data_IF_186240181341
#
_entry.id   IF_186240181341
#
_cell.length_a   1.000
_cell.length_b   1.000
_cell.length_c   1.000
_cell.angle_alpha   90.00
_cell.angle_beta   90.00
_cell.angle_gamma   90.00
#
_symmetry.space_group_name_H-M   'P 1'
#
loop_
_entity.id
_entity.type
_entity.pdbx_description
1 polymer ?
#
# COMPACT_ATOMS: atom_id res chain seq x y z
N UNK A 1 -9.74 1.56 -13.51
CA UNK A 1 -8.31 1.39 -14.35
C UNK A 1 -7.45 0.59 -14.25
N UNK A 2 -7.17 0.18 -15.64
CA UNK A 2 -6.73 -1.35 -15.57
C UNK A 2 -4.84 -1.37 -15.18
N UNK A 3 -4.65 -2.02 -14.28
CA UNK A 3 -2.99 -1.73 -13.71
C UNK A 3 -2.26 -2.94 -15.13
N UNK A 4 -1.32 -2.43 -15.28
CA UNK A 4 -0.25 -3.23 -16.07
C UNK A 4 0.44 -3.99 -15.89
N UNK A 5 1.05 -4.86 -16.23
CA UNK A 5 1.99 -6.22 -15.29
C UNK A 5 3.32 -5.38 -15.35
N UNK A 6 3.41 -5.60 -14.09
CA UNK A 6 4.16 -5.72 -13.04
C UNK A 6 5.51 -6.26 -12.82
N UNK A 7 6.92 -5.80 -13.47
CA UNK A 7 8.04 -6.41 -12.95
C UNK A 7 8.93 -6.39 -12.41
N UNK A 8 9.19 -6.86 -11.35
CA UNK A 8 10.28 -7.38 -10.26
C UNK A 8 11.24 -6.45 -11.04
N UNK A 9 12.03 -5.18 -10.18
CA UNK A 9 13.89 -4.56 -11.14
C UNK A 9 14.15 -5.63 -9.75
N UNK A 10 15.46 -6.38 -9.95
CA UNK A 10 16.45 -6.98 -9.31
C UNK A 10 17.50 -5.88 -8.63
N UNK A 11 17.31 -4.75 -9.18
CA UNK A 11 18.11 -3.67 -8.91
C UNK A 11 17.46 -2.54 -7.95
N UNK A 12 16.31 -2.43 -7.95
CA UNK A 12 15.13 -2.02 -6.81
C UNK A 12 14.67 -2.64 -5.77
N UNK A 13 14.65 -4.40 -6.03
CA UNK A 13 14.13 -5.03 -4.75
C UNK A 13 15.02 -6.48 -5.14
N UNK A 14 16.31 -6.55 -4.55
CA UNK A 14 17.21 -7.46 -4.70
C UNK A 14 16.63 -8.94 -4.22
N UNK A 15 17.31 -9.88 -4.41
CA UNK A 15 16.66 -11.35 -4.30
C UNK A 15 17.11 -11.62 -2.59
N UNK A 16 18.33 -10.54 -2.27
CA UNK A 16 18.95 -10.90 -0.55
C UNK A 16 17.67 -10.42 0.37
N UNK A 17 17.07 -9.44 -0.30
CA UNK A 17 16.04 -8.41 0.76
C UNK A 17 14.65 -9.96 0.74
N UNK A 18 14.03 -10.20 -0.04
CA UNK A 18 13.41 -11.44 -0.20
C UNK A 18 13.65 -12.15 0.58
N UNK A 19 14.69 -12.60 0.58
CA UNK A 19 15.48 -13.94 1.33
C UNK A 19 15.21 -13.27 2.52
N UNK A 20 15.62 -11.88 3.19
CA UNK A 20 15.29 -11.78 4.45
C UNK A 20 14.41 -11.63 4.61
N UNK A 21 13.70 -10.75 4.38
CA UNK A 21 12.29 -10.91 4.78
C UNK A 21 11.21 -12.73 5.00
N UNK A 22 11.89 -13.58 3.89
CA UNK A 22 11.29 -15.08 3.81
C UNK A 22 11.75 -15.72 5.70
N UNK A 23 12.98 -15.68 5.27
CA UNK A 23 13.36 -15.94 6.76
C UNK A 23 13.15 -14.85 8.20
N UNK A 24 12.78 -14.20 8.32
CA UNK A 24 11.59 -13.45 9.36
C UNK A 24 10.28 -14.08 9.80
N UNK A 25 9.80 -14.88 8.03
CA UNK A 25 8.11 -15.48 8.50
C UNK A 25 8.72 -16.93 8.77
N UNK A 26 9.27 -17.74 8.25
CA UNK A 26 9.88 -18.73 8.76
C UNK A 26 10.75 -19.34 10.08
N UNK A 27 11.55 -18.02 10.76
CA UNK A 27 11.69 -17.53 12.13
C UNK A 27 10.07 -17.49 12.76
N UNK A 28 9.08 -16.67 12.49
CA UNK A 28 7.72 -16.21 13.16
C UNK A 28 6.83 -17.75 13.01
N UNK A 29 7.08 -18.41 11.79
CA UNK A 29 6.60 -19.82 11.76
C UNK A 29 6.99 -21.06 12.69
N UNK A 30 8.27 -21.31 12.80
CA UNK A 30 8.76 -21.60 13.94
C UNK A 30 8.20 -21.74 15.56
N UNK A 31 8.61 -20.62 15.50
CA UNK A 31 7.87 -20.34 17.17
C UNK A 31 6.22 -21.07 17.27
N UNK A 32 5.29 -20.88 15.95
CA UNK A 32 4.30 -20.85 16.35
C UNK A 32 3.91 -22.22 16.06
N UNK A 33 5.35 -23.08 15.54
CA UNK A 33 4.49 -24.28 14.77
C UNK A 33 3.98 -24.70 13.90
N UNK A 34 4.07 -24.07 12.97
CA UNK A 34 3.44 -23.79 11.72
C UNK A 34 4.46 -24.85 10.81
N UNK A 35 4.12 -25.47 9.81
CA UNK A 35 4.78 -26.28 8.81
C UNK A 35 4.41 -25.34 7.66
N UNK A 36 3.63 -24.58 7.58
CA UNK A 36 3.21 -23.82 5.96
C UNK A 36 2.37 -22.36 6.58
N UNK A 37 2.59 -21.53 5.83
CA UNK A 37 1.92 -20.18 5.04
C UNK A 37 1.24 -19.83 4.51
N UNK A 38 0.17 -19.56 4.40
CA UNK A 38 -0.86 -19.43 2.98
C UNK A 38 -1.33 -17.44 3.28
N UNK A 39 -0.51 -17.35 1.86
CA UNK A 39 -0.99 -16.32 1.21
C UNK A 39 -1.62 -16.16 0.00
N UNK A 40 -3.17 -15.35 0.31
CA UNK A 40 -4.63 -15.09 -0.58
C UNK A 40 -3.59 -13.52 -1.36
N UNK A 41 -3.32 -13.68 -2.43
CA UNK A 41 -3.34 -12.50 -3.72
C UNK A 41 -4.46 -12.28 -4.56
N UNK A 42 -4.84 -11.43 -4.76
CA UNK A 42 -5.42 -10.90 -6.18
C UNK A 42 -5.16 -9.68 -6.45
N UNK A 43 -5.39 -8.73 -8.00
CA UNK A 43 -5.43 -7.70 -7.91
C UNK A 43 -5.88 -6.42 -7.12
N UNK A 44 -6.31 -6.82 -5.76
CA UNK A 44 -7.07 -5.67 -4.77
C UNK A 44 -6.28 -6.07 -3.89
N UNK A 45 -5.78 -7.16 -3.70
CA UNK A 45 -4.80 -7.42 -2.85
C UNK A 45 -3.66 -8.25 -2.38
N UNK A 46 -2.83 -7.35 -3.47
CA UNK A 46 -1.10 -8.19 -3.74
C UNK A 46 -0.27 -7.99 -2.43
N UNK A 47 -0.70 -7.11 -1.27
CA UNK A 47 0.81 -6.53 -0.58
C UNK A 47 1.06 -7.46 -0.03
N UNK A 48 0.56 -8.51 0.39
CA UNK A 48 1.11 -10.06 1.49
C UNK A 48 2.53 -10.75 0.34
N UNK A 49 1.86 -11.23 -0.53
CA UNK A 49 2.84 -11.85 -1.86
C UNK A 49 3.41 -11.18 -2.27
N UNK A 50 3.43 -10.16 -2.92
CA UNK A 50 4.75 -8.75 -3.41
C UNK A 50 5.21 -8.87 -2.64
N UNK A 51 5.22 -8.69 -1.21
CA UNK A 51 6.10 -8.12 0.01
C UNK A 51 7.09 -9.01 -0.02
N UNK A 52 6.89 -10.63 -0.61
CA UNK A 52 7.69 -12.18 0.18
C UNK A 52 8.29 -12.26 -1.31
N UNK A 53 7.74 -11.69 -2.55
CA UNK A 53 8.05 -12.36 -4.06
C UNK A 53 8.54 -11.59 -5.07
N UNK A 54 7.99 -10.15 -4.82
CA UNK A 54 7.53 -9.63 -5.71
C UNK A 54 6.94 -9.41 -7.00
N UNK A 55 5.84 -10.35 -6.42
CA UNK A 55 4.77 -10.64 -7.96
C UNK A 55 3.77 -10.07 -7.45
N UNK A 56 3.06 -9.14 -8.32
CA UNK A 56 1.95 -8.86 -8.33
C UNK A 56 1.34 -8.91 -9.15
N UNK A 57 -0.46 -9.63 -8.92
CA UNK A 57 -1.19 -10.17 -10.32
C UNK A 57 -1.73 -9.11 -11.04
N UNK A 58 -1.65 -9.27 -11.99
CA UNK A 58 -2.67 -8.94 -13.06
C UNK A 58 -4.14 -8.31 -13.13
N UNK A 59 -4.34 -10.09 -13.03
CA UNK A 59 -5.98 -10.10 -12.86
C UNK A 59 -5.97 -11.88 -12.45
N UNK A 60 -7.27 -12.46 -11.60
CA UNK A 60 -7.27 -13.58 -11.12
C UNK A 60 -7.09 -13.53 -9.88
N UNK A 61 -6.30 -14.64 -9.53
CA UNK A 61 -6.22 -14.54 -8.01
C UNK A 61 -4.95 -16.04 -7.62
N UNK A 62 -4.50 -15.78 -6.60
CA UNK A 62 -3.47 -17.13 -6.33
C UNK A 62 -3.37 -17.46 -4.78
N UNK A 63 -3.13 -18.14 -4.22
CA UNK A 63 -2.21 -18.54 -3.00
C UNK A 63 -0.52 -18.72 -3.61
N UNK A 64 -0.15 -18.29 -2.52
CA UNK A 64 1.21 -18.94 -2.18
C UNK A 64 1.60 -19.56 -1.01
N UNK A 65 1.84 -20.47 -1.13
CA UNK A 65 2.65 -21.54 -0.11
C UNK A 65 3.48 -21.21 0.36
N UNK A 66 4.27 -20.76 1.37
CA UNK A 66 5.50 -20.88 2.20
C UNK A 66 5.88 -21.74 2.73
N UNK A 67 6.30 -22.84 2.51
CA UNK A 67 7.15 -23.49 3.71
C UNK A 67 7.40 -23.60 4.69
N UNK A 68 7.96 -24.18 5.48
CA UNK A 68 9.06 -24.36 7.13
C UNK A 68 10.57 -24.15 5.63
N UNK A 69 10.54 -25.57 5.25
CA UNK A 69 12.01 -25.98 5.07
C UNK A 69 11.97 -25.53 3.47
N UNK A 70 11.55 -25.23 2.47
CA UNK A 70 11.53 -25.00 1.31
C UNK A 70 11.33 -23.98 0.45
N UNK A 71 11.91 -23.36 -0.55
CA UNK A 71 11.56 -22.53 -1.49
C UNK A 71 9.59 -22.02 -1.46
N UNK A 72 9.01 -20.85 -1.57
CA UNK A 72 7.77 -20.59 -1.87
C UNK A 72 7.41 -20.95 -3.00
N UNK A 73 6.25 -21.33 -2.93
CA UNK A 73 5.30 -21.85 -4.15
C UNK A 73 3.84 -21.11 -4.38
N UNK A 74 4.34 -20.44 -5.52
CA UNK A 74 2.49 -20.07 -5.95
C UNK A 74 1.66 -20.66 -6.84
N UNK A 75 0.15 -20.72 -6.45
CA UNK A 75 -0.50 -21.68 -7.01
C UNK A 75 -1.39 -20.37 -7.45
N UNK A 76 -1.76 -20.74 -8.81
CA UNK A 76 -2.40 -19.31 -9.79
C UNK A 76 -3.36 -19.73 -10.41
N UNK A 77 -4.77 -19.13 -10.51
CA UNK A 77 -5.88 -19.95 -11.35
C UNK A 77 -5.41 -18.84 -12.82
N UNK A 78 -4.27 -18.29 -12.88
CA UNK A 78 -3.68 -17.39 -14.33
C UNK A 78 -3.56 -18.74 -15.28
N UNK A 79 -3.62 -18.65 -16.41
CA UNK A 79 -3.26 -19.18 -17.10
C UNK A 79 -1.97 -19.84 -17.71
N UNK A 80 -1.78 -20.82 -17.86
CA UNK A 80 -0.31 -21.70 -17.85
C UNK A 80 0.23 -20.81 -18.87
N UNK A 81 0.12 -19.85 -19.55
CA UNK A 81 0.99 -19.31 -20.86
C UNK A 81 1.80 -18.10 -19.97
N UNK A 82 1.49 -18.15 -18.67
CA UNK A 82 2.00 -16.85 -18.66
C UNK A 82 2.86 -17.51 -17.01
N UNK A 83 3.05 -18.68 -17.27
CA UNK A 83 3.80 -19.12 -16.05
C UNK A 83 5.36 -18.81 -16.30
N UNK A 84 6.00 -19.07 -17.23
CA UNK A 84 7.51 -18.60 -17.44
C UNK A 84 7.33 -16.96 -17.00
N UNK A 85 6.71 -16.13 -17.33
CA UNK A 85 6.46 -14.93 -17.10
C UNK A 85 6.75 -14.36 -15.74
N UNK A 86 5.65 -14.95 -14.90
CA UNK A 86 5.80 -15.11 -13.35
C UNK A 86 7.32 -15.81 -12.45
N UNK A 87 7.67 -16.81 -13.45
CA UNK A 87 8.80 -17.06 -12.88
C UNK A 87 10.19 -16.07 -13.08
N UNK A 88 9.86 -15.64 -14.06
CA UNK A 88 11.13 -14.73 -14.50
C UNK A 88 11.04 -13.38 -13.50
N UNK A 89 9.90 -12.90 -12.97
CA UNK A 89 9.68 -11.16 -12.68
C UNK A 89 9.17 -11.76 -11.08
N UNK A 90 9.35 -12.85 -10.33
CA UNK A 90 9.15 -12.84 -9.08
C UNK A 90 9.83 -13.69 -8.31
N UNK A 91 10.56 -13.51 -7.18
CA UNK A 91 11.24 -15.01 -6.73
C UNK A 91 10.59 -15.92 -5.90
N UNK A 92 10.53 -17.02 -6.64
CA UNK A 92 10.16 -17.67 -6.47
C UNK A 92 10.18 -19.35 -6.94
N UNK A 93 10.32 -20.68 -6.23
CA UNK A 93 10.33 -21.60 -7.06
C UNK A 93 10.27 -22.32 -7.92
N UNK A 94 8.56 -22.08 -7.82
CA UNK A 94 7.41 -22.78 -8.71
C UNK A 94 6.10 -22.10 -8.85
N UNK A 95 5.68 -22.33 -10.00
CA UNK A 95 4.52 -21.59 -10.08
C UNK A 95 3.68 -22.87 -11.11
N UNK A 96 2.53 -22.83 -9.76
CA UNK A 96 1.43 -23.87 -10.47
C UNK A 96 0.03 -23.28 -10.84
N UNK A 97 -0.26 -23.97 -12.04
CA UNK A 97 -1.32 -23.75 -12.99
C UNK A 97 -2.54 -24.28 -11.80
N UNK A 98 -3.41 -24.23 -11.42
CA UNK A 98 -4.59 -24.62 -10.90
C UNK A 98 -5.53 -23.52 -10.48
N UNK A 99 -7.29 -24.09 -11.41
CA UNK A 99 -8.38 -23.23 -11.43
C UNK A 99 -8.69 -23.22 -10.02
N UNK A 100 -8.24 -24.24 -9.38
CA UNK A 100 -9.04 -24.55 -7.81
C UNK A 100 -8.04 -24.30 -6.81
N UNK A 101 -7.21 -23.07 -6.76
CA UNK A 101 -5.92 -22.64 -5.93
C UNK A 101 -6.19 -23.43 -4.53
N UNK A 102 -6.76 -23.38 -3.66
CA UNK A 102 -7.32 -23.96 -2.51
C UNK A 102 -7.01 -25.32 -2.34
N UNK A 103 -7.71 -25.72 -3.12
CA UNK A 103 -7.41 -27.58 -3.27
C UNK A 103 -6.29 -27.83 -3.73
N UNK A 104 -5.48 -27.31 -4.84
CA UNK A 104 -3.86 -27.63 -5.29
C UNK A 104 -2.96 -27.27 -4.34
N UNK A 105 -3.40 -26.04 -3.78
CA UNK A 105 -2.40 -25.86 -2.69
C UNK A 105 -2.47 -26.82 -0.92
N UNK A 106 -3.92 -27.17 -1.00
CA UNK A 106 -4.13 -28.02 -0.09
C UNK A 106 -3.16 -29.89 -0.14
N UNK A 107 -3.35 -29.75 -1.41
CA UNK A 107 -3.41 -31.31 -1.82
C UNK A 107 -1.86 -31.50 -2.15
N UNK A 108 -1.10 -30.36 -2.39
CA UNK A 108 0.58 -30.51 -2.18
C UNK A 108 0.92 -30.66 -0.95
N UNK A 109 0.32 -29.81 -0.05
CA UNK A 109 0.61 -29.79 1.62
C UNK A 109 0.57 -31.46 2.00
N UNK A 110 -0.79 -31.52 1.71
CA UNK A 110 -0.78 -32.75 2.33
C UNK A 110 -0.28 -33.93 1.79
N UNK A 111 0.33 -33.66 0.56
CA UNK A 111 0.71 -35.19 0.00
C UNK A 111 2.63 -34.89 0.63
N UNK A 112 2.85 -34.31 1.29
CA UNK A 112 3.97 -34.03 1.64
C UNK A 112 3.90 -34.47 3.46
N UNK A 113 3.11 -33.91 4.05
CA UNK A 113 2.41 -33.93 5.48
C UNK A 113 0.60 -33.72 5.92
N UNK A 114 0.36 -34.59 6.02
CA UNK A 114 -1.13 -34.83 5.83
C UNK A 114 -1.88 -34.15 6.80
N UNK A 115 -1.32 -34.00 8.35
CA UNK A 115 -1.81 -33.47 9.05
C UNK A 115 -0.99 -32.41 9.57
N UNK A 116 -0.39 -31.13 8.71
CA UNK A 116 0.01 -30.19 8.62
C UNK A 116 -0.42 -29.28 9.37
N UNK A 117 0.10 -28.52 10.06
CA UNK A 117 -0.46 -27.59 10.76
C UNK A 117 -0.02 -25.71 10.08
N UNK A 118 -1.11 -25.73 9.20
CA UNK A 118 -1.19 -24.78 8.34
C UNK A 118 -1.92 -23.08 9.23
N UNK A 119 -0.72 -21.94 8.86
CA UNK A 119 -1.71 -20.43 8.93
C UNK A 119 -1.83 -19.87 7.67
N UNK A 120 -2.80 -19.70 7.98
CA UNK A 120 -3.38 -18.49 7.18
C UNK A 120 -3.79 -17.10 7.48
N UNK A 121 -2.91 -16.14 6.43
CA UNK A 121 -2.80 -14.76 6.94
C UNK A 121 -3.85 -13.86 6.34
N UNK A 122 -4.58 -13.05 7.01
CA UNK A 122 -6.04 -12.75 6.39
C UNK A 122 -6.94 -13.46 5.93
N UNK A 123 -6.98 -14.61 7.00
CA UNK A 123 -8.22 -15.32 6.66
C UNK A 123 -9.64 -15.13 6.80
N UNK A 124 -10.09 -14.14 7.64
CA UNK A 124 -11.27 -13.42 7.01
C UNK A 124 -11.76 -12.45 5.58
N UNK A 125 -10.92 -12.68 5.22
CA UNK A 125 -10.70 -11.74 3.67
C UNK A 125 -10.26 -12.96 2.76
N UNK A 126 -10.39 -14.41 3.21
CA UNK A 126 -10.37 -15.16 2.33
C UNK A 126 -11.94 -15.75 1.53
N UNK A 127 -12.25 -15.62 0.65
CA UNK A 127 -13.51 -16.31 -0.28
C UNK A 127 -13.83 -17.82 0.50
N UNK A 128 -14.83 -18.03 1.01
CA UNK A 128 -14.96 -19.43 1.91
C UNK A 128 -15.27 -20.48 0.73
N UNK A 129 -14.99 -20.53 -0.58
CA UNK A 129 -14.75 -21.23 -1.49
C UNK A 129 -13.34 -21.89 -1.77
N UNK A 130 -12.61 -21.16 -1.66
CA UNK A 130 -10.97 -21.13 -1.48
C UNK A 130 -10.66 -22.04 -0.02
N UNK A 131 -11.23 -21.35 1.09
CA UNK A 131 -11.41 -22.35 2.42
C UNK A 131 -12.62 -23.67 2.17
N UNK A 132 -13.24 -23.74 1.94
CA UNK A 132 -13.63 -25.31 1.23
C UNK A 132 -12.54 -26.08 0.65
N UNK A 133 -12.15 -25.53 -0.63
CA UNK A 133 -11.12 -26.36 -1.31
C UNK A 133 -10.03 -26.66 -0.62
N UNK A 134 -9.34 -25.72 0.33
CA UNK A 134 -8.47 -26.05 1.12
C UNK A 134 -8.88 -27.68 1.58
N UNK A 135 -10.15 -27.59 2.65
CA UNK A 135 -10.49 -28.58 3.71
C UNK A 135 -10.76 -29.91 2.35
N UNK A 136 -10.94 -29.74 1.21
CA UNK A 136 -11.68 -30.67 0.28
C UNK A 136 -10.00 -31.43 0.29
N UNK A 137 -8.92 -30.90 -0.66
CA UNK A 137 -7.89 -30.84 -0.64
C UNK A 137 -6.69 -31.83 -0.13
N UNK A 138 -6.91 -31.28 1.69
CA UNK A 138 -6.07 -31.70 2.72
C UNK A 138 -7.62 -31.97 3.91
N UNK A 139 -8.03 -32.99 4.08
CA UNK A 139 -8.86 -33.17 5.13
C UNK A 139 -8.67 -33.50 6.44
N UNK A 140 -6.91 -33.97 6.95
CA UNK A 140 -6.33 -33.83 7.65
C UNK A 140 -5.68 -32.36 8.10
N UNK A 141 -5.86 -31.47 7.16
CA UNK A 141 -4.76 -30.35 7.37
C UNK A 141 -5.90 -29.40 8.64
N UNK A 142 -4.52 -28.49 9.63
CA UNK A 142 -5.27 -28.01 10.66
C UNK A 142 -4.95 -26.10 10.24
N UNK A 143 -6.16 -25.95 10.00
CA UNK A 143 -6.08 -24.46 9.28
C UNK A 143 -6.41 -23.53 10.35
N UNK A 144 -5.42 -22.56 10.59
CA UNK A 144 -5.50 -21.67 11.73
C UNK A 144 -5.06 -19.87 11.04
N UNK A 145 -6.03 -19.16 11.89
CA UNK A 145 -5.68 -17.53 11.64
C UNK A 145 -3.86 -17.41 12.02
N UNK A 146 -3.29 -17.13 11.11
CA UNK A 146 -1.94 -16.44 10.77
C UNK A 146 -1.82 -15.29 10.78
N UNK A 147 -2.65 -14.06 11.11
CA UNK A 147 -2.91 -12.53 10.55
C UNK A 147 -2.10 -11.99 11.47
N UNK A 148 -2.71 -12.22 12.72
CA UNK A 148 -1.36 -11.67 13.99
C UNK A 148 -0.32 -11.88 13.84
N UNK A 149 0.25 -12.97 13.38
CA UNK A 149 1.91 -13.44 13.37
C UNK A 149 2.14 -12.90 12.25
N UNK A 150 1.89 -12.68 10.96
CA UNK A 150 2.03 -12.49 9.77
C UNK A 150 2.10 -10.35 9.28
N UNK A 151 1.24 -9.54 10.25
CA UNK A 151 1.47 -8.65 10.45
C UNK A 151 2.10 -7.48 10.52
N UNK A 152 2.58 -8.02 11.63
CA UNK A 152 3.46 -7.20 12.79
C UNK A 152 5.13 -7.41 12.21
N UNK A 153 4.91 -8.79 11.29
CA UNK A 153 6.50 -9.18 10.44
C UNK A 153 6.94 -7.79 8.95
N UNK A 154 5.79 -7.10 8.69
CA UNK A 154 5.38 -6.28 7.93
C UNK A 154 5.37 -4.78 8.11
N UNK A 155 5.49 -4.87 9.40
CA UNK A 155 4.92 -3.76 10.04
C UNK A 155 6.31 -2.17 9.75
N UNK A 156 7.16 -3.10 9.94
CA UNK A 156 8.49 -2.21 9.35
C UNK A 156 8.83 -2.21 7.96
N UNK A 157 9.32 -1.11 7.59
CA UNK A 157 9.62 -1.35 6.44
C UNK A 157 10.75 -1.05 5.87
N UNK A 158 11.48 -1.98 5.37
CA UNK A 158 13.35 -2.17 4.83
C UNK A 158 13.75 -1.43 3.90
N UNK A 159 14.86 -1.22 3.72
CA UNK A 159 15.39 0.04 2.94
C UNK A 159 14.99 -0.17 1.63
N UNK A 160 14.87 -1.18 0.84
CA UNK A 160 14.01 -1.03 -0.55
C UNK A 160 12.99 -0.83 -0.54
N UNK A 161 12.14 -1.27 0.81
CA UNK A 161 10.40 -1.00 0.68
C UNK A 161 10.64 1.18 0.04
N UNK A 162 11.09 1.15 1.70
CA UNK A 162 11.14 3.07 1.54
C UNK A 162 12.01 3.57 0.48
N UNK A 163 13.24 3.17 -0.24
CA UNK A 163 13.06 3.63 -1.38
C UNK A 163 12.86 3.66 -2.83
N UNK A 164 11.51 2.41 -2.78
CA UNK A 164 10.23 2.21 -3.57
C UNK A 164 8.65 3.40 -3.07
N UNK A 165 9.13 4.09 -2.03
CA UNK A 165 8.00 4.47 -1.43
C UNK A 165 8.62 5.83 -2.33
N UNK A 166 9.82 6.05 -2.10
CA UNK A 166 10.17 7.40 -2.47
C UNK A 166 10.20 7.96 -3.66
N UNK A 167 10.36 7.00 -4.78
CA UNK A 167 10.09 6.86 -6.08
C UNK A 167 8.99 6.87 -6.37
N UNK A 168 8.01 6.31 -5.67
CA UNK A 168 6.40 6.65 -5.65
C UNK A 168 6.44 7.95 -5.60
N UNK A 169 6.98 8.68 -4.54
CA UNK A 169 6.55 9.85 -3.88
C UNK A 169 6.79 11.02 -4.59
N UNK A 170 7.88 10.82 -5.61
CA UNK A 170 8.65 11.19 -6.69
C UNK A 170 7.47 11.83 -8.03
N UNK A 171 7.05 10.32 -8.41
CA UNK A 171 6.26 10.35 -9.31
C UNK A 171 4.82 11.16 -8.87
N UNK A 172 4.41 11.28 -8.00
CA UNK A 172 3.36 11.68 -7.23
C UNK A 172 3.38 13.59 -7.56
N UNK A 173 4.86 13.90 -7.07
CA UNK A 173 5.10 15.58 -6.54
C UNK A 173 5.41 16.07 -8.12
N UNK A 174 6.32 15.10 -9.31
CA UNK A 174 5.88 15.56 -10.35
C UNK A 174 5.11 15.41 -11.38
N UNK A 175 3.75 14.64 -11.00
CA UNK A 175 2.17 14.61 -11.57
C UNK A 175 1.64 15.56 -10.68
N UNK A 176 1.60 16.14 -9.89
CA UNK A 176 0.55 17.03 -9.23
C UNK A 176 1.16 18.62 -9.49
N UNK A 177 2.48 18.47 -9.80
CA UNK A 177 3.46 19.90 -10.54
C UNK A 177 2.84 19.92 -12.14
N UNK A 178 2.32 19.38 -12.47
CA UNK A 178 1.48 19.34 -13.86
C UNK A 178 0.30 19.78 -13.94
N UNK A 179 -0.83 20.07 -12.75
CA UNK A 179 -1.93 21.11 -12.43
C UNK A 179 -1.78 21.87 -13.32
N UNK A 180 -2.86 22.40 -14.13
CA UNK A 180 -2.76 23.19 -15.24
C UNK A 180 -2.90 24.97 -14.51
N UNK A 181 -2.47 26.05 -14.93
CA UNK A 181 -2.72 27.31 -14.68
C UNK A 181 -3.99 27.82 -14.64
N UNK A 182 -4.22 28.84 -14.44
CA UNK A 182 -5.29 29.95 -14.25
C UNK A 182 -6.04 29.61 -14.78
N UNK A 183 -7.46 29.36 -15.09
CA UNK A 183 -8.50 28.90 -16.06
C UNK A 183 -8.80 27.43 -16.41
N UNK A 184 -8.04 26.33 -16.28
CA UNK A 184 -7.92 24.99 -16.23
C UNK A 184 -9.39 24.39 -15.59
N UNK A 185 -10.08 23.40 -16.14
CA UNK A 185 -10.70 22.64 -15.25
C UNK A 185 -10.06 21.65 -13.93
N UNK A 186 -11.25 21.29 -13.85
CA UNK A 186 -10.71 19.64 -12.84
C UNK A 186 -10.49 18.69 -13.33
N UNK A 187 -11.47 18.19 -14.12
CA UNK A 187 -10.92 17.59 -15.54
C UNK A 187 -9.39 17.54 -16.30
N UNK A 188 -9.08 18.25 -16.64
CA UNK A 188 -7.87 18.79 -17.47
C UNK A 188 -7.13 19.05 -16.02
N UNK A 189 -6.86 19.07 -14.93
CA UNK A 189 -6.03 19.13 -14.10
C UNK A 189 -5.67 17.56 -13.80
N UNK A 190 -7.13 16.44 -13.15
CA UNK A 190 -6.68 15.11 -13.22
C UNK A 190 -6.23 15.12 -14.30
N UNK A 191 -6.13 14.88 -15.69
CA UNK A 191 -6.20 14.15 -16.47
C UNK A 191 -4.56 14.28 -16.83
N UNK A 192 -4.29 15.78 -16.77
CA UNK A 192 -2.91 16.16 -16.52
C UNK A 192 -2.07 15.30 -15.69
N UNK A 193 -2.09 15.36 -14.35
CA UNK A 193 -1.66 14.58 -13.25
C UNK A 193 -1.54 13.48 -13.59
N UNK A 194 -2.77 12.56 -13.87
CA UNK A 194 -2.72 11.28 -14.44
C UNK A 194 -1.79 10.89 -15.54
N UNK A 195 -1.98 11.42 -16.76
CA UNK A 195 -0.65 11.18 -18.13
C UNK A 195 0.53 11.36 -17.91
N UNK A 196 1.10 12.36 -16.58
CA UNK A 196 2.52 12.64 -16.18
C UNK A 196 2.69 11.55 -15.15
N UNK A 197 1.64 11.06 -14.05
CA UNK A 197 2.67 9.85 -13.23
C UNK A 197 2.60 8.53 -14.15
N UNK A 198 1.53 8.08 -15.27
CA UNK A 198 2.22 7.12 -16.11
C UNK A 198 3.31 6.90 -17.09
N UNK A 199 3.50 8.46 -17.92
CA UNK A 199 4.87 8.80 -17.92
C UNK A 199 5.72 8.80 -17.12
N UNK A 200 5.73 8.77 -15.86
CA UNK A 200 7.34 8.34 -14.67
C UNK A 200 6.97 7.21 -14.85
N UNK A 201 6.37 6.59 -14.81
CA UNK A 201 5.84 4.65 -14.43
C UNK A 201 5.37 4.72 -13.57
N UNK A 202 4.23 5.13 -13.22
CA UNK A 202 3.28 4.80 -12.17
C UNK A 202 2.57 3.45 -12.89
N UNK A 203 1.97 2.10 -12.24
CA UNK A 203 1.41 1.34 -12.66
C UNK A 203 -0.02 1.64 -11.89
N UNK A 204 -0.59 2.46 -11.26
CA UNK A 204 -1.43 2.98 -10.63
C UNK A 204 -1.75 4.67 -9.97
N UNK A 205 -2.60 4.88 -10.91
CA UNK A 205 -2.80 6.10 -10.37
C UNK A 205 -4.36 6.50 -10.38
N UNK A 206 -4.85 7.40 -9.21
CA UNK A 206 -6.24 7.86 -8.78
C UNK A 206 -5.92 8.94 -8.16
N UNK A 207 -6.89 10.12 -8.54
CA UNK A 207 -6.75 11.78 -8.48
C UNK A 207 -7.94 11.72 -7.38
N UNK A 208 -8.60 12.10 -6.24
CA UNK A 208 -9.07 12.50 -5.43
C UNK A 208 -8.72 14.11 -5.50
N UNK A 209 -9.95 14.72 -5.26
CA UNK A 209 -10.16 16.41 -5.32
C UNK A 209 -11.22 17.01 -3.84
N UNK A 210 -10.64 17.81 -3.63
CA UNK A 210 -11.50 18.81 -3.17
C UNK A 210 -11.80 20.17 -3.38
N UNK A 211 -13.00 20.30 -4.89
CA UNK A 211 -12.84 21.46 -5.34
C UNK A 211 -13.18 22.97 -4.60
N UNK A 212 -13.60 22.84 -3.62
CA UNK A 212 -13.87 24.27 -3.04
C UNK A 212 -13.58 23.69 -1.41
N UNK A 213 -12.53 23.97 -0.86
CA UNK A 213 -11.85 23.97 0.64
C UNK A 213 -12.60 24.93 1.34
N UNK A 214 -13.41 26.10 1.29
CA UNK A 214 -14.44 26.95 2.21
C UNK A 214 -15.53 26.57 2.29
N UNK A 215 -16.12 25.23 1.06
CA UNK A 215 -17.54 24.87 1.57
C UNK A 215 -17.51 23.28 2.00
N UNK A 216 -16.64 22.49 1.42
CA UNK A 216 -16.11 20.72 1.49
C UNK A 216 -14.42 20.66 1.81
N UNK A 217 -13.70 20.64 2.85
CA UNK A 217 -12.88 20.17 1.89
C UNK A 217 -12.10 18.38 2.61
N UNK A 218 -13.62 17.70 2.21
CA UNK A 218 -13.19 16.34 2.03
C UNK A 218 -12.89 15.51 0.52
N UNK A 219 -11.79 15.13 0.64
CA UNK A 219 -11.42 14.38 -0.77
C UNK A 219 -12.25 13.12 -1.13
N UNK A 220 -12.53 13.55 -2.51
CA UNK A 220 -13.44 12.37 -3.24
C UNK A 220 -13.43 12.31 -4.48
N UNK A 221 -13.41 11.31 -4.91
CA UNK A 221 -13.48 10.77 -6.60
C UNK A 221 -14.30 12.04 -6.79
N UNK A 222 -14.43 12.93 -8.17
CA UNK A 222 -15.24 13.42 -9.00
C UNK A 222 -15.10 12.63 -10.38
N UNK A 223 -16.51 12.72 -10.74
CA UNK A 223 -16.77 12.18 -11.92
C UNK A 223 -17.31 13.61 -12.80
N UNK A 224 -16.82 13.99 -13.77
CA UNK A 224 -17.25 15.22 -14.54
C UNK A 224 -16.70 16.45 -14.04
N UNK A 225 -16.97 17.52 -14.44
CA UNK A 225 -16.70 19.12 -14.06
C UNK A 225 -16.94 19.32 -12.84
N UNK A 226 -16.67 19.73 -12.08
CA UNK A 226 -17.08 20.81 -10.93
C UNK A 226 -16.27 22.25 -10.98
N UNK A 227 -17.13 22.99 -10.36
CA UNK A 227 -16.39 24.63 -9.59
C UNK A 227 -15.49 24.51 -9.30
N UNK A 228 -14.41 25.16 -9.54
CA UNK A 228 -13.25 25.35 -8.81
C UNK A 228 -13.34 26.87 -7.42
N UNK A 229 -13.26 26.86 -6.16
CA UNK A 229 -13.40 27.95 -5.21
C UNK A 229 -11.76 28.12 -5.42
N UNK A 230 -11.87 29.60 -4.39
CA UNK A 230 -10.35 30.00 -4.74
C UNK A 230 -9.69 29.34 -4.16
N UNK A 231 -9.85 28.48 -3.44
CA UNK A 231 -8.69 27.08 -2.91
C UNK A 231 -8.79 26.08 -3.32
N UNK A 232 -8.46 24.98 -3.56
CA UNK A 232 -8.82 23.67 -4.09
C UNK A 232 -7.80 22.75 -3.23
N UNK A 233 -8.29 21.24 -3.38
CA UNK A 233 -7.35 20.41 -2.91
C UNK A 233 -7.03 18.86 -3.72
N UNK A 234 -6.03 18.82 -4.51
CA UNK A 234 -6.03 17.59 -4.75
C UNK A 234 -5.37 15.90 -4.47
N UNK A 235 -5.17 15.10 -4.29
CA UNK A 235 -4.74 13.96 -3.88
C UNK A 235 -4.38 12.83 -4.86
N UNK A 236 -3.53 12.70 -5.41
CA UNK A 236 -2.31 12.00 -5.96
C UNK A 236 -1.82 10.70 -4.90
N UNK A 237 -2.74 9.67 -5.94
CA UNK A 237 -2.43 8.34 -5.38
C UNK A 237 -1.92 7.47 -6.03
N UNK A 238 -0.18 6.92 -6.19
CA UNK A 238 0.01 6.55 -6.62
C UNK A 238 0.58 5.14 -6.33
N UNK A 239 0.62 4.15 -7.08
CA UNK A 239 1.55 2.74 -7.67
C UNK A 239 2.85 3.09 -8.13
N UNK A 240 4.13 2.68 -7.48
CA UNK A 240 5.03 2.09 -7.82
C UNK A 240 5.73 1.02 -7.73
N UNK A 241 5.82 -0.36 -8.62
CA UNK A 241 6.18 -2.21 -8.17
C UNK A 241 5.72 -2.14 -6.50
N UNK A 242 3.95 -1.95 -6.65
CA UNK A 242 2.97 -2.28 -5.60
C UNK A 242 3.30 -1.66 -4.31
N UNK A 243 4.10 -0.52 -4.34
CA UNK A 243 4.38 0.18 -2.99
C UNK A 243 3.49 1.53 -3.44
N UNK A 244 2.48 2.14 -2.77
CA UNK A 244 1.18 3.10 -2.42
C UNK A 244 2.24 3.99 -1.85
N UNK A 245 1.63 5.25 -2.47
CA UNK A 245 1.60 6.21 -1.70
C UNK A 245 0.46 7.24 -1.80
N UNK A 246 0.40 8.22 -1.17
CA UNK A 246 -0.70 9.47 -0.97
C UNK A 246 0.22 10.68 -0.58
N UNK A 247 0.02 12.03 -1.78
CA UNK A 247 0.36 12.84 -2.10
C UNK A 247 -0.91 13.99 -1.82
N UNK A 248 -0.53 15.25 -0.91
CA UNK A 248 -2.05 16.10 -1.02
C UNK A 248 -1.29 17.36 -1.62
N UNK A 249 -2.06 18.16 -1.81
CA UNK A 249 -1.59 19.67 -2.17
C UNK A 249 -3.07 20.13 -2.33
N UNK A 250 -2.63 21.83 -1.56
CA UNK A 250 -3.76 23.14 -2.19
C UNK A 250 -2.72 23.93 -3.38
N UNK A 251 -4.04 24.14 -3.74
CA UNK A 251 -3.61 25.12 -5.12
C UNK A 251 -4.66 25.98 -5.09
N UNK A 252 -4.33 27.07 -5.12
CA UNK A 252 -5.32 28.57 -5.25
C UNK A 252 -5.21 28.73 -6.96
N UNK A 253 -7.23 29.07 -7.18
CA UNK A 253 -7.33 29.10 -8.27
C UNK A 253 -6.95 30.15 -9.30
N UNK A 254 -6.31 31.59 -8.50
CA UNK A 254 -6.18 32.35 -9.12
C UNK A 254 -4.59 32.43 -9.33
N UNK A 255 -3.54 31.53 -8.85
CA UNK A 255 -2.19 31.83 -8.32
C UNK A 255 -1.75 32.39 -7.47
N UNK A 256 -2.74 32.56 -6.37
CA UNK A 256 -2.20 33.89 -5.24
C UNK A 256 -1.21 32.89 -4.90
N UNK A 257 -0.28 33.62 -3.79
CA UNK A 257 0.92 33.00 -2.97
C UNK A 257 0.50 32.56 -1.92
N UNK A 258 0.49 31.36 -1.56
CA UNK A 258 -0.26 30.35 -0.44
C UNK A 258 1.20 30.04 0.44
N UNK A 259 0.27 30.04 1.72
CA UNK A 259 1.96 30.32 2.73
C UNK A 259 2.32 28.50 3.08
N UNK A 260 2.80 27.96 1.99
CA UNK A 260 3.06 26.98 1.63
C UNK A 260 3.90 26.52 2.63
N UNK A 261 5.53 27.19 2.55
CA UNK A 261 6.38 27.16 3.22
C UNK A 261 6.05 26.72 4.55
N UNK A 262 5.62 27.48 5.26
CA UNK A 262 4.94 27.73 6.52
C UNK A 262 4.16 26.91 6.56
N UNK A 263 2.99 25.87 6.16
CA UNK A 263 2.47 24.86 5.97
C UNK A 263 2.72 23.95 5.88
N UNK A 264 4.11 23.37 5.25
CA UNK A 264 4.91 22.28 5.04
C UNK A 264 5.55 21.92 6.45
N UNK A 265 6.36 23.31 6.94
CA UNK A 265 6.67 23.24 8.39
C UNK A 265 6.06 22.66 9.25
N UNK A 266 5.02 23.26 9.29
CA UNK A 266 4.08 23.13 10.41
C UNK A 266 3.45 21.16 10.26
N UNK A 267 3.22 20.76 9.09
CA UNK A 267 2.64 19.16 9.03
C UNK A 267 4.25 18.64 9.52
N UNK A 268 5.27 19.08 8.69
CA UNK A 268 6.36 18.31 9.13
C UNK A 268 6.46 18.01 10.90
N UNK A 269 6.51 19.20 11.23
CA UNK A 269 6.40 19.14 12.80
C UNK A 269 5.46 18.72 13.47
N UNK A 270 4.70 18.51 13.38
CA UNK A 270 3.47 17.40 13.23
C UNK A 270 3.95 16.07 13.71
N UNK A 271 4.07 15.64 12.16
CA UNK A 271 4.61 14.52 11.69
C UNK A 271 5.95 13.67 12.35
N UNK A 272 7.34 14.90 13.10
CA UNK A 272 7.90 14.22 14.17
C UNK A 272 7.79 14.12 15.11
N UNK A 273 6.44 14.10 15.67
CA UNK A 273 5.87 13.74 17.16
C UNK A 273 5.52 12.65 16.77
N UNK A 274 4.78 11.24 15.92
CA UNK A 274 4.45 10.36 15.74
C UNK A 274 5.05 9.63 16.56
N UNK A 275 5.04 8.54 16.99
CA UNK A 275 3.45 8.01 17.05
C UNK A 275 2.49 8.98 18.20
N UNK A 276 2.96 9.80 18.81
CA UNK A 276 1.88 10.65 19.60
C UNK A 276 0.99 11.68 18.86
N UNK A 277 -0.24 11.50 19.04
CA UNK A 277 -0.70 12.54 18.37
C UNK A 277 -0.71 13.97 18.57
N UNK A 278 -0.25 14.42 20.05
CA UNK A 278 -0.21 15.94 20.25
C UNK A 278 0.50 16.52 19.06
N UNK A 279 1.44 16.58 17.78
CA UNK A 279 1.62 17.21 17.05
C UNK A 279 0.51 17.83 16.31
N UNK A 280 -0.78 17.26 16.35
CA UNK A 280 -1.57 17.78 15.55
C UNK A 280 -2.48 18.62 16.51
N UNK A 281 -2.46 18.85 17.61
CA UNK A 281 -3.19 19.79 18.33
C UNK A 281 -3.28 21.19 17.22
N UNK A 282 -4.47 21.44 17.64
CA UNK A 282 -4.86 22.32 16.62
C UNK A 282 -4.87 22.67 15.05
N UNK A 283 -4.79 21.64 15.09
CA UNK A 283 -5.06 20.90 13.35
C UNK A 283 -6.81 20.71 13.12
N UNK A 284 -7.34 21.06 11.81
CA UNK A 284 -9.24 20.67 12.30
C UNK A 284 -9.73 19.37 12.12
N UNK A 285 -8.70 18.64 10.93
CA UNK A 285 -8.84 17.26 11.24
C UNK A 285 -7.50 16.69 10.81
N UNK A 286 -7.63 15.47 10.80
CA UNK A 286 -6.04 15.37 10.70
C UNK A 286 -6.39 13.32 10.19
N UNK A 287 -5.50 12.11 9.77
CA UNK A 287 -5.41 11.28 9.64
C UNK A 287 -3.96 10.68 8.84
N UNK A 288 -3.83 9.09 9.66
CA UNK A 288 -2.34 8.53 9.41
C UNK A 288 -2.73 7.25 8.62
N UNK A 289 -2.81 6.81 7.93
CA UNK A 289 -3.06 5.63 6.85
C UNK A 289 -1.53 4.65 6.45
N UNK A 290 -1.98 3.71 6.10
CA UNK A 290 -0.92 2.78 5.76
C UNK A 290 -0.55 2.85 4.44
N UNK A 291 0.21 2.44 3.80
CA UNK A 291 0.47 2.82 2.46
C UNK A 291 0.87 1.53 1.49
N UNK A 292 0.30 0.21 2.11
CA UNK A 292 -0.12 -0.66 1.16
C UNK A 292 -0.57 -0.98 0.53
N UNK A 293 -1.77 -0.29 0.50
CA UNK A 293 -2.99 -0.58 -0.58
C UNK A 293 -3.67 1.06 -1.37
N UNK A 294 -4.30 0.96 -2.24
CA UNK A 294 -4.80 2.12 -2.76
C UNK A 294 -5.77 3.28 -1.85
N UNK A 295 -6.82 2.14 -1.05
CA UNK A 295 -7.55 2.85 0.17
C UNK A 295 -7.45 1.73 1.05
N UNK A 296 -6.91 2.80 2.15
CA UNK A 296 -7.10 1.64 3.20
C UNK A 296 -9.17 1.72 4.27
N UNK A 297 -8.98 0.42 4.72
CA UNK A 297 -10.72 0.43 4.71
C UNK A 297 -10.84 1.35 6.24
N UNK A 298 -9.21 1.65 6.90
CA UNK A 298 -9.51 2.64 8.12
C UNK A 298 -8.22 3.14 8.31
N UNK A 299 -8.22 4.66 8.90
CA UNK A 299 -7.48 5.05 9.10
C UNK A 299 -6.54 4.61 10.60
N UNK A 300 -5.27 4.04 10.47
CA UNK A 300 -4.34 3.52 11.90
C UNK A 300 -4.53 4.45 12.88
N UNK A 301 -4.07 5.87 12.89
CA UNK A 301 -4.91 7.01 13.44
C UNK A 301 -5.60 8.17 13.15
N UNK A 302 -5.77 9.08 13.79
CA UNK A 302 -7.00 10.17 13.30
C UNK A 302 -7.30 10.64 14.37
N UNK A 303 -8.00 12.23 13.69
CA UNK A 303 -8.57 13.41 14.76
C UNK A 303 -10.28 12.21 15.35
N UNK A 304 -11.18 11.72 14.16
CA UNK A 304 -12.10 10.71 14.71
C UNK A 304 -11.78 9.32 14.55
N UNK A 305 -10.91 8.72 15.19
CA UNK A 305 -10.41 7.56 15.38
C UNK A 305 -10.49 7.12 16.58
N UNK A 306 -11.49 6.63 17.02
CA UNK A 306 -11.76 5.87 18.64
C UNK A 306 -10.40 5.09 19.33
N UNK A 307 -9.80 4.40 18.68
CA UNK A 307 -8.65 3.49 18.83
C UNK A 307 -7.60 3.73 17.78
N UNK A 308 -6.13 4.25 18.40
CA UNK A 308 -5.49 4.41 17.99
C UNK A 308 -4.63 2.93 17.62
N UNK A 309 -4.22 2.18 16.51
CA UNK A 309 -3.14 1.26 16.31
C UNK A 309 -1.79 1.80 16.90
N UNK A 310 -0.92 1.54 17.54
CA UNK A 310 0.58 1.78 17.39
C UNK A 310 1.14 1.39 16.40
N UNK A 311 2.01 2.66 15.54
CA UNK A 311 2.59 2.49 14.92
C UNK A 311 3.77 1.91 14.99
N UNK A 312 4.23 1.27 14.23
CA UNK A 312 5.62 0.21 14.19
C UNK A 312 6.52 1.42 14.16
N UNK A 313 7.81 0.89 14.35
CA UNK A 313 8.95 2.46 14.21
C UNK A 313 9.16 1.53 12.59
N UNK A 314 9.81 2.70 12.35
CA UNK A 314 9.86 2.80 10.64
C UNK A 314 8.79 2.07 9.82
N UNK A 315 7.56 2.28 10.29
CA UNK A 315 6.31 1.74 9.57
C UNK A 315 6.26 3.19 8.67
N UNK A 316 6.32 2.63 7.04
CA UNK A 316 5.52 3.48 6.15
C UNK A 316 3.99 4.03 5.97
N UNK A 317 3.73 5.53 6.13
CA UNK A 317 2.29 5.86 6.41
C UNK A 317 2.18 7.14 5.53
N UNK A 318 1.26 7.64 5.18
CA UNK A 318 0.41 8.69 4.75
C UNK A 318 -0.15 9.49 5.53
N UNK A 319 0.08 10.90 5.47
CA UNK A 319 -0.39 11.51 6.86
C UNK A 319 -1.07 12.98 6.01
N UNK A 320 -2.14 13.09 6.40
CA UNK A 320 -3.03 14.21 5.70
C UNK A 320 -3.58 15.02 6.51
N UNK A 321 -3.78 16.07 6.84
CA UNK A 321 -3.88 17.17 7.59
C UNK A 321 -4.80 18.43 7.33
N UNK A 322 -5.80 18.51 7.88
CA UNK A 322 -7.15 20.01 7.15
C UNK A 322 -6.59 20.96 8.14
N UNK A 323 -5.93 22.22 8.16
CA UNK A 323 -5.92 24.06 8.81
C UNK A 323 -5.93 24.77 8.24
N UNK A 324 -5.59 25.38 9.08
CA UNK A 324 -5.65 27.01 8.58
C UNK A 324 -4.25 27.40 8.94
N UNK A 325 -4.15 28.54 7.81
CA UNK A 325 -2.81 29.54 7.94
C UNK A 325 -3.40 31.06 7.59
N UNK A 326 -3.28 31.55 8.40
CA UNK A 326 -4.03 33.08 8.10
C UNK A 326 -5.23 33.31 7.63
N UNK A 327 -6.03 32.67 7.98
CA UNK A 327 -7.70 31.89 7.68
C UNK A 327 -7.95 31.50 6.22
N UNK A 328 -6.76 30.78 5.54
CA UNK A 328 -6.98 30.10 4.26
C UNK A 328 -6.90 28.76 4.71
N UNK A 329 -8.01 27.76 4.36
CA UNK A 329 -8.08 26.54 4.61
C UNK A 329 -6.95 26.19 3.55
N UNK A 330 -6.30 24.59 4.31
CA UNK A 330 -5.33 24.36 3.56
C UNK A 330 -5.71 22.51 4.05
N UNK A 331 -5.52 22.22 2.64
CA UNK A 331 -5.37 20.48 2.89
C UNK A 331 -4.13 20.11 2.19
N UNK A 332 -3.25 19.15 3.19
CA UNK A 332 -1.37 18.67 2.89
C UNK A 332 -1.69 17.36 3.16
N UNK A 333 -1.14 16.60 2.58
CA UNK A 333 -0.53 15.34 2.90
C UNK A 333 0.48 14.36 1.96
N UNK A 334 1.46 13.90 2.73
CA UNK A 334 2.37 13.88 2.41
C UNK A 334 2.54 12.02 2.63
N UNK A 335 3.60 11.16 2.06
CA UNK A 335 3.77 9.88 2.54
C UNK A 335 5.22 10.62 4.18
N UNK A 336 5.34 9.29 4.74
CA UNK A 336 6.18 9.86 6.23
C UNK A 336 6.82 8.37 6.34
N UNK A 337 7.78 8.45 7.13
CA UNK A 337 8.41 7.34 8.16
C UNK A 337 8.66 7.48 9.50
N UNK A 338 7.76 6.63 9.90
CA UNK A 338 7.85 6.53 11.43
C UNK A 338 9.13 6.76 11.93
N UNK A 339 9.84 7.32 12.95
CA UNK A 339 11.27 7.19 13.70
C UNK A 339 11.27 5.92 13.91
N UNK A 340 12.50 5.23 14.09
CA UNK A 340 13.17 4.09 15.33
C UNK A 340 12.59 4.63 16.97
N UNK A 341 13.11 3.79 17.42
CA UNK A 341 13.30 3.93 18.69
C UNK A 341 14.09 5.81 19.18
N UNK A 342 13.49 6.95 19.54
CA UNK A 342 14.17 7.90 19.66
C UNK A 342 15.02 8.52 18.44
N UNK A 343 14.60 8.43 17.25
CA UNK A 343 14.23 9.18 16.38
C UNK A 343 12.98 9.72 16.24
N UNK A 344 12.91 10.92 15.79
CA UNK A 344 11.41 11.82 14.94
C UNK A 344 11.18 10.82 14.13
N UNK A 345 9.74 10.85 13.54
CA UNK A 345 9.27 10.40 12.11
C UNK A 345 9.89 12.07 11.55
N UNK A 346 9.43 11.36 10.27
CA UNK A 346 10.16 12.25 8.73
C UNK A 346 9.06 11.86 7.66
N UNK A 347 8.61 13.44 7.04
CA UNK A 347 8.00 13.15 5.52
C UNK A 347 9.22 12.88 4.76
N UNK A 348 8.71 11.49 3.74
CA UNK A 348 9.96 11.33 2.65
C UNK A 348 9.79 12.06 1.60
N UNK A 349 8.96 13.31 1.31
CA UNK A 349 8.93 14.25 0.54
C UNK A 349 8.13 15.71 1.27
N UNK A 350 8.78 16.73 0.77
CA UNK A 350 7.56 17.64 1.23
C UNK A 350 6.26 17.59 0.35
N UNK A 351 5.34 18.20 1.09
CA UNK A 351 3.93 18.17 0.20
C UNK A 351 3.51 19.63 -0.39
N UNK A 352 4.56 19.92 -0.68
CA UNK A 352 4.11 20.94 -2.16
C UNK A 352 5.44 20.89 -3.52
#
# INVERSE_FOLDING_TARGET
>A
MRRGLISRSKAELPDAVLDARLARVRAAMDAAGLDALLLYTNNTRAAGVSWLTGFVPYWSEALLVVPRDREPVLVAALSYRVKSWIERTSRLAEVIHGPRIGFEAASMIAARKADAAIGIADLDGLAAGIVEDLRRGGPRLSLSDATALFAPLRAEADPAEIALAMRAAAIAQHALAQTPGRGASLGESIAAIEAQARTDGAEEVYVAAAPDLDRDRRLRRIEGEAALGESFALRATVAYKGTWIRLTRTFPRDGAVQPQEAAAARLAAAVAKLPSSDGFAGFSSWLVEGCRIAQPLAPLMGSRVATAHPLAPSALVSVQADFEIEGRPLLLGAPALVGRRGEAASLLVPPF
#
